data_IF_684498969701
#
_entry.id   IF_684498969701
#
_cell.length_a   1.000
_cell.length_b   1.000
_cell.length_c   1.000
_cell.angle_alpha   90.00
_cell.angle_beta   90.00
_cell.angle_gamma   90.00
#
_symmetry.space_group_name_H-M   'P 1'
#
loop_
_entity.id
_entity.type
_entity.pdbx_description
1 polymer ?
#
# COMPACT_ATOMS: atom_id res chain seq x y z
N UNK A 1 -2.01 -21.66 14.64
CA UNK A 1 -1.13 -20.87 13.67
C UNK A 1 -1.37 -20.78 12.40
N UNK A 2 -0.56 -20.14 11.61
CA UNK A 2 -1.14 -19.77 9.97
C UNK A 2 -0.71 -20.61 9.30
N UNK A 3 -1.62 -21.12 8.52
CA UNK A 3 -0.81 -21.99 7.08
C UNK A 3 0.10 -21.65 6.43
N UNK A 4 0.44 -20.09 6.64
CA UNK A 4 1.35 -18.75 5.46
C UNK A 4 2.43 -19.40 5.99
N UNK A 5 2.61 -19.22 7.36
CA UNK A 5 3.97 -19.24 8.35
C UNK A 5 4.90 -20.04 8.09
N UNK A 6 4.91 -21.57 7.64
CA UNK A 6 5.71 -22.06 7.62
C UNK A 6 6.43 -21.81 5.95
N UNK A 7 5.75 -21.82 5.15
CA UNK A 7 6.28 -21.05 3.31
C UNK A 7 7.00 -20.14 3.82
N UNK A 8 6.54 -19.24 4.18
CA UNK A 8 7.54 -18.14 4.41
C UNK A 8 8.60 -17.77 5.11
N UNK A 9 8.73 -19.10 6.09
CA UNK A 9 9.82 -19.44 6.66
C UNK A 9 10.68 -19.85 5.89
N UNK A 10 10.03 -21.18 5.07
CA UNK A 10 11.07 -21.55 4.03
C UNK A 10 11.91 -20.88 2.92
N UNK A 11 10.95 -19.80 2.35
CA UNK A 11 11.42 -18.86 1.36
C UNK A 11 12.38 -17.99 1.99
N UNK A 12 11.77 -17.22 3.58
CA UNK A 12 13.43 -16.41 4.38
C UNK A 12 14.40 -17.20 4.23
N UNK A 13 14.61 -18.43 4.83
CA UNK A 13 15.70 -19.08 5.07
C UNK A 13 16.75 -19.71 3.44
N UNK A 14 15.65 -19.84 2.55
CA UNK A 14 16.15 -19.96 1.14
C UNK A 14 17.04 -18.56 0.31
N UNK A 15 16.90 -17.19 1.05
CA UNK A 15 17.32 -16.10 0.81
C UNK A 15 18.91 -16.18 0.84
N UNK A 16 19.42 -16.27 1.87
CA UNK A 16 21.04 -16.87 2.68
C UNK A 16 21.18 -15.21 2.75
N UNK A 17 20.13 -14.41 3.32
CA UNK A 17 20.49 -12.93 3.71
C UNK A 17 20.37 -12.75 5.00
N UNK A 18 21.37 -12.38 5.34
CA UNK A 18 21.35 -11.97 7.17
C UNK A 18 20.92 -10.70 7.43
N UNK A 19 20.78 -9.91 6.79
CA UNK A 19 19.97 -8.93 7.52
C UNK A 19 18.85 -8.70 8.53
N UNK A 20 18.89 -8.35 9.39
CA UNK A 20 17.59 -8.49 10.54
C UNK A 20 16.30 -7.64 9.65
N UNK A 21 16.33 -7.65 8.23
CA UNK A 21 14.62 -7.13 8.25
C UNK A 21 15.29 -6.51 6.63
N UNK A 22 14.74 -6.65 5.27
CA UNK A 22 14.85 -6.32 4.19
C UNK A 22 13.58 -6.89 3.40
N UNK A 23 13.15 -6.29 2.34
CA UNK A 23 12.85 -6.92 1.13
C UNK A 23 13.32 -6.99 0.03
N UNK A 24 12.54 -8.04 -0.83
CA UNK A 24 13.61 -8.76 -2.32
C UNK A 24 12.59 -9.06 -2.92
N UNK A 25 12.53 -8.51 -4.62
CA UNK A 25 11.15 -9.52 -5.55
C UNK A 25 11.37 -10.89 -5.27
N UNK A 26 10.31 -11.35 -5.78
CA UNK A 26 10.10 -12.72 -5.86
C UNK A 26 9.95 -13.08 -7.34
N UNK A 27 10.31 -14.48 -7.59
CA UNK A 27 9.81 -15.12 -8.99
C UNK A 27 8.87 -14.55 -9.96
N UNK A 28 8.20 -14.09 -9.22
CA UNK A 28 6.37 -13.81 -9.84
C UNK A 28 6.50 -12.00 -9.71
N UNK A 29 6.48 -11.45 -11.06
CA UNK A 29 6.08 -10.04 -11.12
C UNK A 29 5.55 -9.23 -10.38
N UNK A 30 6.13 -7.97 -9.40
CA UNK A 30 4.84 -7.69 -8.87
C UNK A 30 4.23 -7.92 -7.33
N UNK A 31 5.33 -8.79 -7.26
CA UNK A 31 5.38 -10.22 -5.68
C UNK A 31 6.77 -9.92 -5.09
N UNK A 32 6.92 -9.02 -3.91
CA UNK A 32 7.97 -9.04 -3.11
C UNK A 32 7.37 -9.66 -1.68
N UNK A 33 8.69 -10.12 -1.09
CA UNK A 33 8.99 -10.55 -0.03
C UNK A 33 9.49 -10.09 1.13
N UNK A 34 8.70 -9.76 2.63
CA UNK A 34 9.31 -8.62 3.64
C UNK A 34 9.53 -10.00 4.79
N UNK A 35 10.84 -9.13 5.52
CA UNK A 35 10.76 -9.53 7.13
C UNK A 35 11.50 -8.28 7.92
N UNK A 36 10.98 -8.83 9.21
CA UNK A 36 11.68 -7.74 10.24
C UNK A 36 12.02 -8.77 11.37
N UNK A 37 12.83 -9.08 11.57
CA UNK A 37 13.49 -9.92 12.75
C UNK A 37 13.11 -9.14 14.37
N UNK A 38 12.72 -7.77 14.50
CA UNK A 38 12.98 -6.85 15.64
C UNK A 38 11.41 -6.34 15.83
N UNK A 39 10.99 -5.29 16.79
CA UNK A 39 9.92 -5.16 16.92
C UNK A 39 10.21 -3.77 16.36
N UNK A 40 9.44 -3.14 15.65
CA UNK A 40 9.53 -1.62 15.31
C UNK A 40 8.35 -0.50 15.68
N UNK A 41 8.84 0.84 16.34
CA UNK A 41 7.85 1.52 17.23
C UNK A 41 7.59 2.35 15.88
N UNK A 42 5.88 2.89 16.38
CA UNK A 42 4.94 3.77 15.92
C UNK A 42 6.12 4.70 14.77
N UNK A 43 6.33 4.28 13.72
CA UNK A 43 6.98 5.47 12.57
C UNK A 43 6.08 5.63 11.36
N UNK A 44 6.39 6.52 10.97
CA UNK A 44 5.51 7.11 9.74
C UNK A 44 6.37 5.94 7.78
N UNK A 45 5.41 5.52 7.88
CA UNK A 45 5.21 4.62 6.58
C UNK A 45 4.66 5.15 5.30
N UNK A 46 5.05 4.88 4.07
CA UNK A 46 4.47 5.29 2.59
C UNK A 46 4.25 3.83 1.97
N UNK A 47 3.22 3.20 1.75
CA UNK A 47 3.03 2.18 0.89
C UNK A 47 2.17 2.58 -0.23
N UNK A 48 2.80 2.17 -1.12
CA UNK A 48 2.15 2.01 -2.78
C UNK A 48 0.84 1.39 -2.74
N UNK A 49 0.08 1.44 -4.08
CA UNK A 49 -1.26 0.63 -4.09
C UNK A 49 -1.17 -0.87 -4.50
N UNK A 50 -1.73 -1.80 -3.42
CA UNK A 50 -1.02 -3.07 -3.20
C UNK A 50 -1.75 -3.63 -2.29
N UNK A 51 -1.40 -4.92 -2.04
CA UNK A 51 -1.99 -5.94 -0.85
C UNK A 51 -0.95 -6.09 0.06
N UNK A 52 -0.79 -5.89 1.24
CA UNK A 52 0.02 -6.57 2.73
C UNK A 52 -0.41 -7.69 3.21
N UNK A 53 0.16 -8.73 3.09
CA UNK A 53 0.11 -10.12 3.34
C UNK A 53 0.81 -10.14 4.42
N UNK A 54 0.66 -10.56 5.67
CA UNK A 54 1.32 -10.48 6.91
C UNK A 54 1.08 -12.19 7.42
N UNK A 55 1.87 -13.25 7.07
CA UNK A 55 1.77 -14.84 7.20
C UNK A 55 2.46 -14.97 8.82
N UNK A 56 3.45 -14.36 9.23
CA UNK A 56 3.77 -14.90 10.46
C UNK A 56 3.60 -12.79 10.99
N UNK A 57 4.20 -12.97 12.40
CA UNK A 57 4.00 -11.65 13.48
C UNK A 57 3.13 -10.61 12.89
N UNK A 58 2.73 -9.35 13.25
CA UNK A 58 1.95 -8.52 13.46
C UNK A 58 2.13 -7.26 13.25
N UNK A 59 1.41 -6.07 12.27
CA UNK A 59 1.48 -4.93 12.28
C UNK A 59 0.25 -4.17 12.77
N UNK A 60 0.54 -3.09 12.99
CA UNK A 60 -0.95 -1.88 13.31
C UNK A 60 -0.26 -0.55 13.04
N UNK A 61 -1.69 -0.08 11.59
CA UNK A 61 -1.88 0.86 11.19
C UNK A 61 -2.52 1.89 11.79
N UNK A 62 -2.06 3.00 11.58
CA UNK A 62 -2.84 4.31 12.43
C UNK A 62 -2.43 5.31 11.36
N UNK A 63 -4.14 5.98 10.73
CA UNK A 63 -4.49 6.46 9.95
C UNK A 63 -5.77 7.29 10.10
N UNK A 64 -5.71 8.68 10.41
CA UNK A 64 -6.94 9.64 10.42
C UNK A 64 -7.41 9.08 11.55
N UNK A 65 -6.71 8.89 12.71
CA UNK A 65 -7.52 8.72 13.99
C UNK A 65 -8.34 6.80 13.78
N UNK A 66 -8.12 6.33 13.29
CA UNK A 66 -8.33 5.14 12.71
C UNK A 66 -7.19 4.18 12.92
N UNK A 67 -7.28 3.20 14.18
CA UNK A 67 -6.06 2.19 14.22
C UNK A 67 -6.62 0.62 13.60
N UNK A 68 -5.73 0.13 12.77
CA UNK A 68 -6.13 -0.98 12.30
C UNK A 68 -5.13 -2.55 12.55
N UNK A 69 -5.71 -3.52 12.74
CA UNK A 69 -4.56 -4.68 12.59
C UNK A 69 -4.42 -5.66 11.51
N UNK A 70 -3.40 -5.90 11.02
CA UNK A 70 -2.73 -6.79 9.81
C UNK A 70 -2.04 -7.58 10.21
N UNK A 71 -2.38 -8.91 10.24
CA UNK A 71 -1.37 -10.01 10.28
C UNK A 71 -1.86 -11.26 9.71
N UNK A 72 -1.66 -13.01 10.24
CA UNK A 72 -1.82 -13.83 9.86
C UNK A 72 -3.73 -13.96 9.41
N UNK A 73 -4.55 -13.07 10.36
CA UNK A 73 -6.06 -13.33 10.20
C UNK A 73 -6.44 -12.44 8.49
N UNK A 74 -5.67 -11.55 8.98
CA UNK A 74 -5.94 -10.48 7.93
C UNK A 74 -4.86 -9.87 6.88
N UNK A 75 -5.21 -9.89 5.94
CA UNK A 75 -4.26 -8.91 4.86
C UNK A 75 -4.98 -6.95 4.76
N UNK A 76 -3.46 -6.20 4.36
CA UNK A 76 -4.40 -4.85 4.05
C UNK A 76 -4.29 -4.81 2.52
N UNK A 77 -5.24 -4.18 2.12
CA UNK A 77 -5.59 -3.66 0.87
C UNK A 77 -5.66 -2.30 0.78
N UNK A 78 -4.35 -1.30 0.06
CA UNK A 78 -4.33 -0.12 -0.21
C UNK A 78 -4.78 -0.31 -1.56
N UNK A 79 -5.60 0.57 -1.91
CA UNK A 79 -6.45 1.08 -3.21
C UNK A 79 -5.93 2.44 -3.70
N UNK A 80 -4.56 2.86 -3.16
CA UNK A 80 -4.32 4.46 -3.00
C UNK A 80 -3.48 4.17 -1.88
N UNK A 81 -2.05 5.32 -2.97
CA UNK A 81 -1.32 5.56 -1.51
C UNK A 81 -1.18 6.54 -0.53
N UNK A 82 -0.69 5.89 0.46
CA UNK A 82 -1.44 6.76 1.72
C UNK A 82 -0.22 6.48 2.77
N UNK A 83 0.12 7.53 3.12
CA UNK A 83 1.36 8.26 4.54
C UNK A 83 0.73 7.42 5.88
N UNK A 84 0.92 6.55 6.40
CA UNK A 84 0.21 6.20 7.52
C UNK A 84 1.41 5.74 8.35
N UNK A 85 1.27 5.61 9.76
CA UNK A 85 2.08 5.47 10.78
C UNK A 85 1.81 3.61 11.14
N UNK A 86 3.05 3.13 11.11
CA UNK A 86 2.66 1.71 11.63
C UNK A 86 3.93 1.36 12.32
N UNK A 87 3.06 0.14 13.24
CA UNK A 87 4.17 -0.19 14.36
C UNK A 87 4.50 -1.84 13.93
N UNK A 88 5.50 -2.28 13.90
CA UNK A 88 5.74 -3.33 14.18
C UNK A 88 5.56 -4.00 15.28
N UNK A 89 5.24 -5.13 15.68
CA UNK A 89 5.00 -6.19 16.97
C UNK A 89 5.54 -7.79 16.57
N UNK A 90 6.77 -7.95 17.05
CA UNK A 90 6.94 -9.53 16.60
C UNK A 90 7.30 -9.81 18.17
N UNK A 91 7.21 -11.25 18.20
CA UNK A 91 7.43 -11.90 19.75
C UNK A 91 8.83 -12.39 19.20
N UNK A 92 8.76 -13.71 19.44
CA UNK A 92 9.94 -14.91 19.83
C UNK A 92 10.20 -14.95 17.85
N UNK A 93 9.03 -14.90 17.33
CA UNK A 93 9.43 -15.24 15.90
C UNK A 93 9.47 -14.16 14.84
N UNK A 94 10.35 -14.10 13.65
CA UNK A 94 10.41 -12.89 12.93
C UNK A 94 8.67 -12.26 12.35
N UNK A 95 8.32 -11.33 11.56
CA UNK A 95 7.40 -10.86 11.32
C UNK A 95 7.79 -11.28 9.50
N UNK A 96 7.24 -11.86 9.04
CA UNK A 96 7.44 -12.14 7.53
C UNK A 96 6.05 -12.13 6.44
N UNK A 97 6.13 -11.46 5.96
CA UNK A 97 5.00 -11.61 4.52
C UNK A 97 5.55 -11.16 2.85
N UNK A 98 4.28 -10.68 2.11
CA UNK A 98 4.73 -10.47 0.96
C UNK A 98 3.88 -9.30 0.81
N UNK A 99 4.11 -8.55 -0.19
CA UNK A 99 3.59 -7.44 -0.77
C UNK A 99 3.03 -8.10 -2.21
N UNK A 100 2.00 -7.66 -2.80
CA UNK A 100 1.23 -8.18 -3.97
C UNK A 100 1.05 -6.50 -4.36
N UNK A 101 1.74 -6.07 -5.69
CA UNK A 101 0.97 -4.45 -6.47
C UNK A 101 0.10 -5.00 -7.13
N UNK A 102 -0.81 -3.92 -7.04
CA UNK A 102 -1.92 -4.12 -7.73
C UNK A 102 -1.71 -3.03 -9.27
N UNK A 103 -1.73 -4.07 -10.32
CA UNK A 103 -1.79 -3.83 -11.80
C UNK A 103 -3.23 -2.69 -12.21
N UNK A 104 -3.16 -1.18 -11.83
CA UNK A 104 -4.39 -1.37 -12.76
C UNK A 104 -5.31 -1.92 -13.75
N UNK A 105 -3.97 -1.76 -14.74
CA UNK A 105 -4.78 -3.02 -16.41
C UNK A 105 -5.33 -4.02 -15.98
N UNK A 106 -4.96 -5.24 -14.76
CA UNK A 106 -5.26 -6.04 -14.06
C UNK A 106 -6.48 -5.98 -13.19
N UNK A 107 -6.81 -5.02 -12.71
CA UNK A 107 -8.08 -4.90 -11.52
C UNK A 107 -9.17 -4.34 -12.93
N UNK A 108 -8.93 -4.07 -13.88
CA UNK A 108 -9.60 -3.30 -15.10
C UNK A 108 -10.81 -4.10 -15.54
N UNK A 109 -9.56 -5.74 -15.70
CA UNK A 109 -9.90 -6.03 -16.62
C UNK A 109 -10.75 -7.26 -16.13
N UNK A 110 -10.21 -7.52 -14.57
CA UNK A 110 -11.28 -8.42 -13.65
C UNK A 110 -12.34 -7.99 -13.47
N UNK A 111 -12.77 -6.56 -13.23
CA UNK A 111 -14.03 -5.75 -12.68
C UNK A 111 -14.93 -5.69 -14.57
N UNK A 112 -14.29 -5.70 -15.74
CA UNK A 112 -15.14 -5.51 -16.98
C UNK A 112 -15.52 -7.16 -17.09
N UNK A 113 -14.68 -7.87 -16.77
CA UNK A 113 -15.30 -9.66 -17.21
C UNK A 113 -16.25 -9.25 -15.66
N UNK A 114 -16.20 -9.23 -14.70
CA UNK A 114 -17.65 -9.84 -13.94
C UNK A 114 -18.03 -8.53 -13.19
N UNK A 115 -18.23 -7.43 -13.81
CA UNK A 115 -19.09 -6.37 -13.37
C UNK A 115 -20.35 -6.67 -12.51
N UNK A 116 -21.32 -7.34 -13.46
CA UNK A 116 -22.33 -7.56 -13.45
C UNK A 116 -23.06 -8.68 -12.25
N UNK A 117 -21.91 -9.48 -11.82
CA UNK A 117 -22.27 -10.35 -10.71
C UNK A 117 -21.25 -9.62 -9.45
N UNK A 118 -20.29 -8.79 -9.56
CA UNK A 118 -20.02 -8.07 -8.78
C UNK A 118 -20.87 -7.12 -7.53
N UNK A 119 -22.40 -6.73 -8.09
CA UNK A 119 -22.99 -6.16 -7.48
C UNK A 119 -23.04 -4.78 -6.81
N UNK A 120 -21.25 -3.81 -7.38
CA UNK A 120 -21.60 -2.87 -7.00
C UNK A 120 -22.13 -1.42 -7.24
N UNK A 121 -23.24 -2.18 -8.19
CA UNK A 121 -24.03 -0.63 -8.02
C UNK A 121 -24.80 -0.42 -7.41
N UNK A 122 -24.73 1.32 -7.24
CA UNK A 122 -25.53 2.15 -6.01
C UNK A 122 -24.66 3.35 -6.04
N UNK A 123 -25.29 3.55 -4.76
CA UNK A 123 -24.76 5.19 -4.36
C UNK A 123 -22.77 5.68 -3.88
N UNK A 124 -22.32 6.26 -4.17
CA UNK A 124 -20.67 6.28 -4.32
C UNK A 124 -20.68 6.79 -2.43
N UNK A 125 -20.22 5.45 -1.89
CA UNK A 125 -19.77 6.12 -0.82
C UNK A 125 -18.01 6.14 -0.68
N UNK A 126 -17.75 7.42 -0.29
CA UNK A 126 -16.58 7.99 0.14
C UNK A 126 -15.97 6.53 1.01
N UNK A 127 -14.95 5.80 0.71
CA UNK A 127 -14.35 4.94 1.37
C UNK A 127 -13.04 4.97 1.59
N UNK A 128 -12.00 4.76 2.88
CA UNK A 128 -10.88 4.73 3.08
C UNK A 128 -10.24 4.62 1.95
N UNK A 129 -8.79 5.03 1.67
CA UNK A 129 -8.07 3.85 0.29
C UNK A 129 -7.09 3.04 0.97
N UNK A 130 -7.49 2.52 2.24
CA UNK A 130 -7.22 1.22 3.14
C UNK A 130 -7.92 0.58 4.22
N UNK A 131 -8.08 -0.38 3.68
CA UNK A 131 -8.74 -1.58 4.07
C UNK A 131 -8.26 -3.02 4.74
N UNK A 132 -8.57 -3.24 5.96
CA UNK A 132 -8.05 -4.91 6.51
C UNK A 132 -9.45 -5.97 6.00
N UNK A 133 -8.46 -6.74 5.23
CA UNK A 133 -9.58 -7.72 4.72
C UNK A 133 -9.47 -9.25 5.23
N UNK A 134 -10.17 -10.17 6.05
CA UNK A 134 -9.74 -11.53 6.83
C UNK A 134 -9.48 -12.50 5.37
N UNK A 135 -8.32 -13.02 5.96
CA UNK A 135 -7.61 -13.60 5.31
C UNK A 135 -8.08 -14.89 5.86
N UNK A 136 -9.11 -15.63 4.80
CA UNK A 136 -9.87 -17.00 5.45
C UNK A 136 -10.32 -17.53 4.19
N UNK A 137 -10.57 -18.68 3.81
CA UNK A 137 -11.09 -19.89 2.56
C UNK A 137 -10.31 -19.67 1.33
N UNK A 138 -10.93 -19.19 0.26
CA UNK A 138 -10.56 -18.95 -0.84
C UNK A 138 -9.64 -18.11 -1.08
N UNK A 139 -9.46 -16.66 -0.58
CA UNK A 139 -8.43 -15.73 -0.19
C UNK A 139 -7.26 -16.46 0.38
N UNK A 140 -7.25 -17.22 0.80
CA UNK A 140 -6.43 -17.33 2.07
C UNK A 140 -5.67 -18.87 1.36
N UNK A 141 -6.54 -19.66 0.38
CA UNK A 141 -6.07 -20.80 -0.42
C UNK A 141 -5.31 -20.12 -1.78
N UNK A 142 -5.67 -19.17 -2.18
CA UNK A 142 -5.02 -18.83 -3.44
C UNK A 142 -3.60 -18.08 -2.99
N UNK A 143 -3.90 -17.49 -1.61
CA UNK A 143 -2.61 -17.28 -1.08
C UNK A 143 -1.64 -18.25 -0.87
N UNK A 144 -1.72 -19.13 -0.19
CA UNK A 144 -1.18 -20.69 -0.15
C UNK A 144 -0.53 -20.78 -1.85
N UNK A 145 -1.42 -20.72 -2.42
CA UNK A 145 -0.44 -21.43 -3.75
C UNK A 145 0.28 -20.56 -4.33
N UNK A 146 0.16 -19.00 -4.55
CA UNK A 146 1.34 -18.00 -4.46
C UNK A 146 2.47 -18.32 -3.64
N UNK A 147 2.70 -18.71 -2.59
CA UNK A 147 3.70 -19.25 -1.49
C UNK A 147 4.42 -19.84 -2.06
N UNK A 148 3.08 -21.59 -2.58
CA UNK A 148 3.72 -22.91 -2.71
C UNK A 148 4.37 -22.35 -4.15
N UNK A 149 4.28 -21.46 -5.39
CA UNK A 149 4.82 -21.93 -6.16
C UNK A 149 5.81 -20.63 -6.48
N UNK A 150 6.72 -19.62 -5.20
CA UNK A 150 7.68 -19.40 -5.07
C UNK A 150 8.57 -20.04 -5.16
N UNK A 151 8.62 -21.34 -4.59
CA UNK A 151 9.54 -22.47 -4.54
C UNK A 151 10.55 -22.69 -5.36
N UNK A 152 9.80 -23.03 -6.78
CA UNK A 152 10.36 -23.02 -7.82
C UNK A 152 10.41 -22.00 -9.05
N UNK A 153 11.55 -22.07 -9.56
CA UNK A 153 11.53 -21.18 -10.72
C UNK A 153 10.44 -20.73 -11.53
N UNK A 154 10.42 -22.26 -12.15
CA UNK A 154 9.32 -22.40 -13.04
C UNK A 154 7.74 -22.09 -12.61
N UNK A 155 7.30 -22.35 -11.56
CA UNK A 155 6.13 -22.60 -11.04
C UNK A 155 6.02 -21.28 -10.71
N UNK A 156 7.00 -20.04 -10.12
CA UNK A 156 6.87 -18.62 -10.06
C UNK A 156 6.16 -17.72 -11.55
N UNK A 157 6.67 -18.63 -12.56
CA UNK A 157 6.50 -17.90 -13.93
C UNK A 157 5.19 -18.43 -14.53
N UNK A 158 4.92 -19.76 -14.30
CA UNK A 158 4.21 -20.22 -14.82
C UNK A 158 2.32 -20.17 -14.05
N UNK A 159 2.67 -20.24 -12.89
CA UNK A 159 1.51 -20.16 -11.92
C UNK A 159 1.11 -19.22 -11.22
N UNK A 160 2.38 -18.47 -10.55
CA UNK A 160 2.68 -16.77 -9.61
C UNK A 160 1.40 -16.32 -10.62
N UNK A 161 1.79 -15.98 -11.76
CA UNK A 161 0.67 -14.50 -12.24
C UNK A 161 -0.86 -14.94 -12.10
N UNK A 162 -1.11 -16.04 -12.33
CA UNK A 162 -2.71 -16.89 -11.90
C UNK A 162 -3.23 -16.63 -10.58
N UNK A 163 -2.26 -16.93 -9.79
CA UNK A 163 -2.64 -17.29 -8.55
C UNK A 163 -2.58 -15.48 -7.87
N UNK A 164 -1.75 -14.77 -8.39
CA UNK A 164 -2.07 -13.37 -7.86
C UNK A 164 -3.26 -12.82 -8.65
N UNK A 165 -3.78 -13.48 -9.74
CA UNK A 165 -5.16 -12.87 -10.35
C UNK A 165 -6.10 -13.62 -9.61
N UNK A 166 -6.08 -14.40 -9.11
CA UNK A 166 -7.09 -15.06 -8.42
C UNK A 166 -6.88 -14.36 -6.78
N UNK A 167 -5.95 -13.89 -6.20
CA UNK A 167 -5.65 -13.40 -5.07
C UNK A 167 -6.78 -11.68 -5.06
N UNK A 168 -6.41 -10.86 -6.06
CA UNK A 168 -7.60 -10.08 -6.36
C UNK A 168 -9.02 -10.46 -6.90
N UNK A 169 -8.87 -11.23 -7.49
CA UNK A 169 -10.37 -11.51 -7.72
C UNK A 169 -11.24 -11.88 -6.18
N UNK A 170 -10.49 -12.66 -5.48
CA UNK A 170 -11.29 -12.97 -4.03
C UNK A 170 -11.27 -11.39 -3.09
N UNK A 171 -10.42 -10.90 -3.09
CA UNK A 171 -10.35 -9.42 -2.98
C UNK A 171 -11.87 -8.38 -3.56
N UNK A 172 -11.68 -8.14 -4.62
CA UNK A 172 -13.04 -7.86 -5.20
C UNK A 172 -14.01 -8.10 -4.87
N UNK A 173 -14.31 -9.69 -4.74
CA UNK A 173 -15.10 -10.12 -3.80
C UNK A 173 -15.71 -10.31 -2.31
N UNK A 174 -14.75 -9.45 -1.71
CA UNK A 174 -14.66 -9.36 0.01
C UNK A 174 -15.80 -8.24 -0.04
N UNK A 175 -16.22 -7.94 1.35
CA UNK A 175 -17.02 -7.12 1.58
C UNK A 175 -16.14 -5.47 1.19
N UNK A 176 -14.77 -5.40 1.68
CA UNK A 176 -14.14 -4.20 0.88
C UNK A 176 -13.23 -4.47 -0.40
N UNK A 177 -14.03 -5.41 -1.13
CA UNK A 177 -13.52 -5.41 -2.57
C UNK A 177 -13.76 -3.92 -3.47
N UNK A 178 -15.00 -3.24 -2.98
CA UNK A 178 -15.34 -2.21 -3.39
C UNK A 178 -14.18 -0.86 -3.35
N UNK A 179 -13.39 -0.95 -2.85
CA UNK A 179 -11.72 0.08 -3.32
C UNK A 179 -11.50 -0.34 -4.57
N UNK A 180 -11.22 -1.61 -4.73
CA UNK A 180 -10.53 -1.75 -5.82
C UNK A 180 -11.21 -1.64 -7.43
N UNK A 181 -12.68 -1.89 -7.07
CA UNK A 181 -13.86 -1.37 -7.76
C UNK A 181 -13.80 -0.05 -8.68
N UNK A 182 -13.72 0.70 -6.86
CA UNK A 182 -13.94 2.27 -7.59
C UNK A 182 -12.59 2.74 -7.88
N UNK A 183 -11.49 2.30 -8.16
CA UNK A 183 -10.66 2.50 -8.71
C UNK A 183 -10.43 2.49 -10.20
N UNK A 184 -11.54 1.40 -10.83
CA UNK A 184 -11.61 1.56 -12.47
C UNK A 184 -12.90 2.22 -12.78
N UNK A 185 -13.15 3.16 -12.02
CA UNK A 185 -14.44 4.22 -12.00
C UNK A 185 -14.25 5.36 -12.67
N UNK A 186 -13.95 6.02 -13.56
CA UNK A 186 -12.98 6.88 -13.94
C UNK A 186 -14.18 8.22 -13.04
N UNK A 187 -15.45 8.09 -13.15
CA UNK A 187 -16.24 9.31 -12.52
C UNK A 187 -16.79 9.30 -11.44
N UNK A 188 -16.33 8.44 -10.25
CA UNK A 188 -16.01 8.30 -8.94
C UNK A 188 -15.05 9.39 -7.91
N UNK A 189 -15.49 9.81 -6.90
CA UNK A 189 -14.69 10.91 -6.01
C UNK A 189 -13.52 10.08 -5.73
N UNK A 190 -13.43 8.48 -5.76
CA UNK A 190 -12.43 8.17 -4.63
C UNK A 190 -11.97 8.15 -6.18
N UNK A 191 -12.23 7.96 -7.27
CA UNK A 191 -11.04 7.85 -8.60
C UNK A 191 -10.52 8.99 -8.86
N UNK A 192 -11.16 10.50 -8.72
CA UNK A 192 -10.50 11.49 -8.58
C UNK A 192 -9.54 12.17 -8.01
N UNK A 193 -9.70 11.00 -6.66
CA UNK A 193 -8.52 11.51 -5.51
C UNK A 193 -7.20 10.08 -5.77
N UNK A 194 -7.45 9.30 -6.32
CA UNK A 194 -6.37 8.42 -6.75
C UNK A 194 -5.53 9.08 -7.74
N UNK A 195 -6.34 9.46 -8.58
CA UNK A 195 -5.19 10.33 -10.01
C UNK A 195 -4.41 11.40 -9.40
N UNK A 196 -5.22 12.34 -8.23
CA UNK A 196 -4.93 13.46 -7.62
C UNK A 196 -3.68 13.22 -7.18
N UNK A 197 -3.41 11.62 -6.24
CA UNK A 197 -1.97 11.33 -5.19
C UNK A 197 -1.41 11.03 -6.29
N UNK A 198 -1.77 9.95 -7.21
CA UNK A 198 -0.81 9.81 -8.31
C UNK A 198 -0.02 11.02 -8.99
N UNK A 199 -1.06 12.13 -9.28
CA UNK A 199 0.25 13.36 -9.91
C UNK A 199 0.64 13.87 -8.41
N UNK A 200 0.36 13.58 -6.97
CA UNK A 200 1.10 14.12 -5.90
C UNK A 200 2.37 13.48 -5.94
N UNK A 201 2.30 12.08 -6.04
CA UNK A 201 3.18 11.26 -6.08
C UNK A 201 4.49 11.39 -7.48
N UNK A 202 4.17 11.93 -8.25
CA UNK A 202 4.66 12.26 -9.68
C UNK A 202 5.41 13.25 -9.29
N UNK A 203 5.22 14.47 -9.12
CA UNK A 203 5.38 15.78 -8.94
C UNK A 203 5.40 16.73 -7.58
N UNK A 204 5.75 15.47 -6.25
CA UNK A 204 6.18 16.36 -5.36
C UNK A 204 7.01 17.26 -4.95
N UNK A 205 7.65 17.28 -6.06
CA UNK A 205 9.19 18.69 -5.87
C UNK A 205 8.82 20.07 -6.48
N UNK A 206 7.53 19.47 -6.99
CA UNK A 206 6.79 21.14 -7.50
C UNK A 206 6.00 21.38 -6.58
N UNK A 207 5.62 23.15 -6.89
CA UNK A 207 4.81 23.56 -6.26
C UNK A 207 3.17 23.16 -6.79
N UNK A 208 2.88 22.41 -5.87
CA UNK A 208 1.06 21.95 -6.65
C UNK A 208 0.04 22.93 -5.48
N UNK A 209 -0.65 23.11 -5.93
CA UNK A 209 -2.01 24.01 -5.25
C UNK A 209 -2.82 23.03 -5.26
N UNK A 210 -3.99 23.46 -4.28
CA UNK A 210 -5.18 22.40 -4.23
C UNK A 210 -6.35 22.55 -4.86
N UNK A 211 -6.11 24.14 -5.85
CA UNK A 211 -6.87 24.46 -7.07
C UNK A 211 -6.53 23.96 -7.86
N UNK A 212 -5.43 23.62 -8.31
CA UNK A 212 -5.15 22.84 -9.45
C UNK A 212 -5.36 21.35 -9.23
N UNK A 213 -5.03 20.90 -8.35
CA UNK A 213 -5.37 19.38 -7.97
C UNK A 213 -6.95 19.28 -8.19
N UNK A 214 -7.92 20.06 -7.43
CA UNK A 214 -9.58 20.04 -7.26
C UNK A 214 -9.66 20.26 -9.01
N UNK A 215 -9.46 21.19 -9.70
CA UNK A 215 -9.44 21.44 -11.46
C UNK A 215 -9.70 20.53 -11.90
N UNK A 216 -8.12 19.44 -11.86
CA UNK A 216 -7.72 18.41 -12.72
C UNK A 216 -8.62 17.03 -12.07
N UNK A 217 -9.32 16.96 -10.97
CA UNK A 217 -10.14 16.20 -10.59
C UNK A 217 -11.73 16.23 -10.90
N UNK A 218 -12.16 17.87 -11.65
CA UNK A 218 -12.98 17.96 -11.86
C UNK A 218 -13.87 17.99 -10.74
N UNK A 219 -13.47 19.02 -9.19
CA UNK A 219 -14.30 19.32 -8.15
C UNK A 219 -14.04 20.51 -7.82
N UNK A 220 -14.73 21.17 -6.89
CA UNK A 220 -14.69 21.86 -6.19
C UNK A 220 -13.89 21.85 -4.95
N UNK A 221 -12.77 22.91 -4.45
CA UNK A 221 -12.24 22.73 -3.77
C UNK A 221 -12.47 22.38 -2.30
N UNK A 222 -13.23 22.85 -1.62
CA UNK A 222 -14.02 21.93 -1.01
C UNK A 222 -14.64 20.53 -1.16
N UNK A 223 -15.20 20.38 -2.19
CA UNK A 223 -15.81 18.95 -2.18
C UNK A 223 -14.16 18.19 -2.52
N UNK A 224 -13.35 18.60 -3.20
CA UNK A 224 -11.90 17.62 -3.47
C UNK A 224 -11.05 17.76 -1.68
N UNK A 225 -11.18 18.44 -0.74
CA UNK A 225 -10.41 18.39 0.40
C UNK A 225 -11.40 17.62 1.14
N UNK A 226 -12.47 17.62 1.17
CA UNK A 226 -13.71 16.61 1.95
C UNK A 226 -13.06 14.93 1.39
N UNK A 227 -13.39 14.64 0.18
CA UNK A 227 -13.48 13.42 -0.41
C UNK A 227 -11.99 13.09 -0.28
N UNK A 228 -10.50 14.06 -0.36
CA UNK A 228 -9.49 13.49 -0.21
C UNK A 228 -9.15 13.42 1.05
N UNK A 229 -9.82 13.50 2.06
CA UNK A 229 -9.72 13.61 3.96
C UNK A 229 -10.32 12.39 3.99
N UNK A 230 -11.47 11.79 3.02
CA UNK A 230 -12.50 10.63 3.54
C UNK A 230 -10.87 9.39 3.27
N UNK A 231 -10.90 9.69 1.70
CA UNK A 231 -9.67 8.76 1.19
C UNK A 231 -8.58 8.11 1.98
N UNK A 232 -8.04 9.49 2.68
CA UNK A 232 -6.29 9.21 2.58
C UNK A 232 -6.60 9.62 4.46
N UNK A 233 -7.42 9.76 4.60
CA UNK A 233 -7.34 10.43 6.34
C UNK A 233 -7.02 11.73 6.51
N UNK A 234 -6.76 12.46 5.67
CA UNK A 234 -5.76 13.85 6.06
C UNK A 234 -6.18 14.99 4.96
N UNK A 235 -5.71 15.94 5.24
CA UNK A 235 -5.54 17.24 4.26
C UNK A 235 -4.95 17.07 3.29
N UNK A 236 -5.44 17.48 1.87
CA UNK A 236 -3.99 17.14 1.04
C UNK A 236 -2.61 18.20 0.82
N UNK A 237 -2.45 19.28 1.98
CA UNK A 237 -1.90 19.79 2.04
C UNK A 237 -0.51 18.99 3.45
N UNK A 238 -1.65 18.74 4.40
CA UNK A 238 -0.44 17.71 4.78
C UNK A 238 -0.12 15.98 3.99
N UNK A 239 -0.50 15.38 3.29
CA UNK A 239 -0.33 14.82 2.62
C UNK A 239 0.44 14.84 1.95
N UNK A 240 0.94 16.10 1.25
CA UNK A 240 1.67 16.29 0.55
C UNK A 240 3.42 16.32 1.14
N UNK A 241 2.85 17.11 2.49
CA UNK A 241 3.92 17.19 2.94
C UNK A 241 4.34 16.05 3.49
N UNK A 242 4.18 15.05 4.39
CA UNK A 242 4.26 13.53 4.89
C UNK A 242 4.83 13.32 3.68
N UNK A 243 4.80 12.92 2.10
CA UNK A 243 5.17 12.31 1.21
C UNK A 243 6.67 13.00 1.00
N UNK A 244 6.44 14.21 1.19
CA UNK A 244 8.18 14.97 0.77
C UNK A 244 9.02 14.27 2.09
N UNK A 245 8.54 14.56 3.64
CA UNK A 245 9.09 14.12 4.46
C UNK A 245 9.95 13.12 4.51
N UNK A 246 8.76 11.91 4.12
CA UNK A 246 9.58 10.13 3.87
C UNK A 246 10.39 9.60 3.04
N UNK A 247 10.49 10.92 1.23
CA UNK A 247 11.33 11.01 0.48
C UNK A 247 12.63 11.47 1.04
N UNK A 248 12.86 12.70 1.48
CA UNK A 248 13.95 13.13 2.16
C UNK A 248 14.54 12.35 3.05
N UNK A 249 13.86 11.52 3.92
CA UNK A 249 13.90 10.45 4.93
C UNK A 249 14.84 9.62 3.90
N UNK A 250 14.47 8.77 3.12
CA UNK A 250 14.87 7.89 2.28
C UNK A 250 15.96 8.42 1.85
N UNK A 251 16.39 9.59 1.06
CA UNK A 251 17.36 10.29 0.44
C UNK A 251 18.42 10.29 1.71
N UNK A 252 18.35 11.00 2.50
CA UNK A 252 18.82 11.01 3.92
C UNK A 252 19.91 9.73 4.61
N UNK A 253 18.88 8.59 4.29
CA UNK A 253 19.82 7.45 4.73
C UNK A 253 20.29 6.24 3.45
N UNK A 254 19.53 6.53 2.59
CA UNK A 254 19.80 5.56 1.20
C UNK A 254 21.28 6.01 0.43
N UNK A 255 20.63 7.75 -0.18
CA UNK A 255 21.05 7.79 -1.32
C UNK A 255 22.35 9.20 -0.50
N UNK A 256 22.57 9.21 0.88
CA UNK A 256 23.83 9.67 1.83
C UNK A 256 23.80 11.15 1.06
N UNK A 257 22.17 11.96 1.05
CA UNK A 257 21.89 13.51 0.51
C UNK A 257 22.27 14.32 1.99
N UNK A 258 22.85 15.66 2.11
CA UNK A 258 22.63 16.61 3.15
C UNK A 258 21.56 16.93 3.49
N UNK A 259 21.67 17.03 4.80
CA UNK A 259 19.91 17.90 5.14
C UNK A 259 19.48 19.20 4.37
N UNK A 260 20.41 19.79 3.78
CA UNK A 260 20.08 21.03 2.96
C UNK A 260 19.65 20.78 1.26
N UNK A 261 20.18 19.46 0.85
CA UNK A 261 20.13 19.21 -0.63
C UNK A 261 18.93 18.70 -0.27
N UNK A 262 18.62 17.18 0.73
CA UNK A 262 17.16 16.83 0.53
C UNK A 262 16.45 17.75 0.89
N UNK A 263 16.32 19.02 1.25
CA UNK A 263 15.14 20.13 1.45
C UNK A 263 14.64 19.70 0.20
N UNK A 264 15.79 20.50 -0.41
CA UNK A 264 15.71 21.13 -1.62
C UNK A 264 15.02 19.83 -2.85
N UNK A 265 15.78 19.27 -2.77
CA UNK A 265 15.76 17.93 -3.44
C UNK A 265 13.87 17.47 -3.17
N UNK A 266 13.35 17.39 -1.84
CA UNK A 266 12.00 17.01 -2.59
C UNK A 266 11.35 18.15 -2.42
N UNK A 267 11.44 19.27 -2.67
CA UNK A 267 10.75 20.50 -2.80
C UNK A 267 10.78 21.72 -1.98
N UNK A 268 11.42 21.74 -0.79
CA UNK A 268 11.28 23.16 0.15
C UNK A 268 12.26 24.00 -0.43
N UNK A 269 11.38 25.22 -0.46
CA UNK A 269 12.34 26.59 -0.87
C UNK A 269 13.28 27.10 0.34
N UNK A 270 13.04 26.30 1.84
CA UNK A 270 13.94 26.72 2.98
C UNK A 270 14.67 25.49 3.80
N UNK A 271 15.27 25.26 3.92
CA UNK A 271 16.10 24.13 4.48
C UNK A 271 15.83 24.49 5.87
N UNK A 272 15.61 25.82 6.21
CA UNK A 272 15.08 25.68 8.14
C UNK A 272 13.48 25.48 8.02
N UNK A 273 13.11 25.62 7.54
CA UNK A 273 11.50 25.08 7.27
C UNK A 273 11.49 23.73 7.49
N UNK A 274 12.35 22.90 6.23
CA UNK A 274 12.98 21.45 5.96
C UNK A 274 12.76 20.85 7.88
N UNK A 275 13.98 21.30 8.12
CA UNK A 275 14.40 21.10 9.76
C UNK A 275 13.74 20.78 10.70
N UNK A 276 12.32 22.47 10.63
CA UNK A 276 11.62 22.27 12.14
C UNK A 276 10.48 21.29 11.58
N UNK A 277 10.67 21.08 10.55
CA UNK A 277 8.96 19.95 9.99
C UNK A 277 9.12 18.70 10.28
N UNK A 278 10.87 18.20 10.11
CA UNK A 278 11.58 16.81 9.76
C UNK A 278 11.63 16.66 11.17
N UNK A 279 11.94 17.15 12.38
CA UNK A 279 12.15 17.24 14.07
C UNK A 279 10.46 16.72 14.63
N UNK A 280 9.70 17.21 14.06
CA UNK A 280 8.70 16.86 14.53
C UNK A 280 7.80 15.74 14.42
#
# INVERSE_FOLDING_TARGET
MSTLAPLLRELRASLHDDRTSGVTETGVPGVSFFWIDHALPRSPLLYDTGLVIVGQGRKIGYLGGRQFRYDAESCLVLGVPVPFECEVQVDDEPLLGIRVDLDPARIHALVAKFAAQLGFEGAETTRSGVEPVAMRGALLDATRRLLESLRDPMDSQAVGPAAVDEIVYRVLRSEHGRVLYDLTQHRTHYASVARALERMHRDYRKALTIDELAHESAMSASSFHRAFKAVTGESPLQYLKKTRLLKAKAALLFEGLGVEEAAYEVGYASASQFSREFKR
#
